data_IF_821818410664
#
_entry.id   IF_821818410664
#
_cell.length_a   1.000
_cell.length_b   1.000
_cell.length_c   1.000
_cell.angle_alpha   90.00
_cell.angle_beta   90.00
_cell.angle_gamma   90.00
#
_symmetry.space_group_name_H-M   'P 1'
#
loop_
_entity.id
_entity.type
_entity.pdbx_description
1 polymer ?
#
# COMPACT_ATOMS: atom_id res chain seq x y z
N UNK A 1 -5.15 -4.86 -16.30
CA UNK A 1 -5.44 -6.37 -17.02
C UNK A 1 -5.27 -6.93 -15.30
N UNK A 2 -5.23 -6.86 -14.06
CA UNK A 2 -5.18 -7.20 -12.88
C UNK A 2 -4.53 -8.66 -12.86
N UNK A 3 -3.08 -8.69 -12.86
CA UNK A 3 -2.19 -9.38 -12.79
C UNK A 3 -0.73 -8.60 -12.39
N UNK A 4 0.01 -8.93 -11.58
CA UNK A 4 1.43 -8.73 -11.45
C UNK A 4 2.26 -9.26 -12.27
N UNK A 5 3.16 -8.69 -12.76
CA UNK A 5 4.09 -9.67 -12.74
C UNK A 5 5.75 -9.49 -12.28
N UNK A 6 6.29 -10.39 -11.94
CA UNK A 6 7.09 -10.75 -10.60
C UNK A 6 8.75 -11.26 -11.71
N UNK A 7 9.30 -9.87 -11.25
CA UNK A 7 10.70 -10.58 -11.82
C UNK A 7 11.99 -11.13 -10.34
N UNK A 8 12.70 -11.98 -11.10
CA UNK A 8 13.75 -12.13 -9.84
C UNK A 8 15.09 -12.35 -10.61
N UNK A 9 16.20 -11.85 -10.32
CA UNK A 9 17.31 -12.44 -10.23
C UNK A 9 18.34 -12.18 -9.46
N UNK A 10 19.09 -13.04 -9.77
CA UNK A 10 20.92 -13.31 -9.15
C UNK A 10 22.15 -13.10 -9.92
N UNK A 11 23.19 -12.12 -9.26
CA UNK A 11 24.29 -11.59 -9.25
C UNK A 11 24.50 -12.68 -10.34
N UNK A 12 24.55 -13.84 -10.08
CA UNK A 12 25.48 -14.71 -10.26
C UNK A 12 24.42 -16.52 -10.81
N UNK A 13 23.11 -15.78 -11.13
CA UNK A 13 22.83 -16.64 -12.53
C UNK A 13 22.05 -17.88 -11.58
N UNK A 14 22.43 -17.96 -10.42
CA UNK A 14 21.91 -19.07 -9.41
C UNK A 14 20.27 -18.98 -9.18
N UNK A 15 19.85 -20.51 -9.34
CA UNK A 15 18.17 -21.15 -9.66
C UNK A 15 17.87 -20.88 -8.33
N UNK A 16 16.73 -19.74 -8.61
CA UNK A 16 15.91 -19.58 -7.62
C UNK A 16 14.29 -20.66 -7.59
N UNK A 17 14.31 -20.51 -6.33
CA UNK A 17 12.76 -21.40 -5.86
C UNK A 17 12.11 -20.66 -5.44
N UNK A 18 10.57 -20.99 -5.45
CA UNK A 18 9.61 -20.13 -5.19
C UNK A 18 8.22 -20.74 -4.50
N UNK A 19 7.61 -20.34 -3.69
CA UNK A 19 6.43 -20.38 -2.98
C UNK A 19 5.16 -19.63 -2.63
N UNK A 20 4.18 -19.56 -3.19
CA UNK A 20 3.16 -18.90 -3.18
C UNK A 20 2.13 -18.72 -2.03
N UNK A 21 2.56 -20.27 -0.96
CA UNK A 21 1.40 -20.19 -0.13
C UNK A 21 2.04 -20.07 1.26
N UNK A 22 3.19 -19.13 1.41
CA UNK A 22 4.03 -18.69 2.33
C UNK A 22 4.54 -19.55 2.93
N UNK A 23 4.72 -20.97 2.88
CA UNK A 23 5.67 -21.94 3.15
C UNK A 23 6.98 -21.73 2.59
N UNK A 24 8.09 -22.39 3.32
CA UNK A 24 9.85 -21.99 2.69
C UNK A 24 9.92 -22.81 1.32
N UNK A 25 10.63 -22.45 0.91
CA UNK A 25 11.14 -22.81 -0.49
C UNK A 25 12.05 -23.31 -0.47
N UNK A 26 12.19 -24.59 -1.03
CA UNK A 26 13.54 -25.54 -1.16
C UNK A 26 13.52 -26.13 -2.67
N UNK A 27 14.35 -26.99 -3.00
CA UNK A 27 14.59 -27.32 -4.30
C UNK A 27 13.63 -28.14 -4.55
N UNK A 28 12.56 -28.92 -4.05
CA UNK A 28 11.12 -29.40 -4.79
C UNK A 28 10.09 -28.31 -5.20
N UNK A 29 10.51 -27.02 -4.82
CA UNK A 29 9.51 -26.04 -4.85
C UNK A 29 9.08 -25.93 -6.45
N UNK A 30 8.46 -24.99 -6.92
CA UNK A 30 8.88 -24.28 -8.20
C UNK A 30 9.91 -23.52 -8.45
N UNK A 31 10.43 -23.72 -9.61
CA UNK A 31 11.58 -23.20 -9.78
C UNK A 31 11.21 -21.80 -10.97
N UNK A 32 11.21 -20.57 -10.41
CA UNK A 32 11.34 -19.68 -11.09
C UNK A 32 12.18 -19.49 -12.71
N UNK A 33 11.74 -19.71 -14.02
CA UNK A 33 12.52 -19.63 -14.79
C UNK A 33 12.21 -18.36 -15.48
N UNK A 34 11.26 -17.51 -16.09
CA UNK A 34 11.43 -16.31 -17.34
C UNK A 34 10.44 -15.25 -16.58
N UNK A 35 9.86 -15.06 -15.44
CA UNK A 35 8.69 -14.59 -15.13
C UNK A 35 7.81 -15.31 -13.94
N UNK A 36 7.39 -14.40 -13.41
CA UNK A 36 6.08 -15.11 -12.45
C UNK A 36 4.57 -14.36 -12.57
N UNK A 37 3.76 -14.75 -12.60
CA UNK A 37 2.25 -13.68 -13.18
C UNK A 37 1.22 -14.30 -11.87
N UNK A 38 1.31 -13.15 -11.15
CA UNK A 38 0.47 -13.11 -9.86
C UNK A 38 -0.76 -12.66 -10.03
N UNK A 39 -1.82 -13.23 -9.59
CA UNK A 39 -3.86 -12.75 -10.14
C UNK A 39 -4.16 -13.24 -8.99
N UNK A 40 -3.65 -13.14 -7.89
CA UNK A 40 -4.41 -13.71 -6.72
C UNK A 40 -3.48 -13.37 -5.24
N UNK A 41 -4.61 -13.13 -4.09
CA UNK A 41 -3.76 -12.58 -3.22
C UNK A 41 -2.94 -13.65 -2.32
N UNK A 42 -1.62 -13.56 -1.89
CA UNK A 42 -0.35 -14.55 -1.83
C UNK A 42 0.69 -14.34 -1.16
N UNK A 43 1.37 -15.01 -0.60
CA UNK A 43 2.39 -14.59 -0.05
C UNK A 43 3.46 -15.17 -0.27
N UNK A 44 4.32 -14.97 -1.41
CA UNK A 44 5.38 -14.87 -2.32
C UNK A 44 6.65 -15.10 -1.25
N UNK A 45 7.52 -16.26 -1.13
CA UNK A 45 8.49 -16.61 -0.71
C UNK A 45 9.40 -16.99 -1.87
N UNK A 46 10.90 -16.57 -1.91
CA UNK A 46 11.55 -16.80 -3.04
C UNK A 46 13.56 -17.32 -1.89
N UNK A 47 13.90 -18.11 -3.10
CA UNK A 47 15.10 -18.59 -2.27
C UNK A 47 15.85 -19.03 -3.81
N UNK A 48 17.43 -18.19 -3.47
CA UNK A 48 18.27 -18.79 -4.53
C UNK A 48 19.34 -19.96 -3.77
N UNK A 49 19.82 -20.82 -4.79
CA UNK A 49 20.08 -21.81 -3.97
C UNK A 49 21.54 -22.04 -5.03
N UNK A 50 22.93 -22.30 -4.04
CA UNK A 50 24.03 -22.57 -4.76
C UNK A 50 24.65 -23.35 -3.92
N UNK A 51 25.54 -24.32 -4.39
CA UNK A 51 26.45 -25.20 -4.00
C UNK A 51 27.29 -25.18 -2.72
N UNK A 52 27.56 -23.65 -2.41
CA UNK A 52 28.02 -22.98 -1.15
C UNK A 52 27.10 -22.66 0.07
N UNK A 53 25.58 -22.66 -0.58
CA UNK A 53 24.65 -22.73 0.48
C UNK A 53 23.50 -21.39 -0.21
N UNK A 54 22.28 -21.97 0.71
CA UNK A 54 21.54 -21.24 -0.18
C UNK A 54 21.40 -19.44 0.92
N UNK A 55 20.39 -18.47 -0.41
CA UNK A 55 20.10 -17.06 -0.08
C UNK A 55 19.40 -16.98 1.30
N UNK A 56 19.73 -16.25 1.55
CA UNK A 56 18.68 -15.35 2.87
C UNK A 56 16.85 -15.76 2.08
N UNK A 57 15.97 -16.17 2.38
CA UNK A 57 14.24 -16.41 1.86
C UNK A 57 13.68 -15.07 2.25
N UNK A 58 13.53 -14.45 0.95
CA UNK A 58 12.91 -13.15 0.36
C UNK A 58 11.50 -13.23 0.99
N UNK A 59 10.39 -12.71 1.81
CA UNK A 59 8.97 -13.11 1.60
C UNK A 59 8.27 -11.45 1.49
N UNK A 60 7.55 -11.65 0.81
CA UNK A 60 6.51 -10.77 0.18
C UNK A 60 5.11 -10.79 0.52
N UNK A 61 4.28 -10.08 0.98
CA UNK A 61 3.13 -10.27 1.10
C UNK A 61 1.61 -9.27 -0.03
N UNK A 62 1.19 -10.02 -0.55
CA UNK A 62 0.26 -9.60 -1.79
C UNK A 62 -1.39 -9.32 -1.67
N UNK A 63 -1.74 -8.09 -1.25
CA UNK A 63 -3.04 -7.96 -1.13
C UNK A 63 -3.72 -7.40 -2.27
N UNK A 64 -4.18 -8.58 -3.07
CA UNK A 64 -4.86 -8.70 -4.29
C UNK A 64 -5.94 -8.49 -4.45
N UNK A 65 -6.48 -7.12 -5.17
CA UNK A 65 -7.33 -6.93 -4.75
C UNK A 65 -8.43 -6.07 -6.11
N UNK A 66 -9.24 -5.21 -6.04
CA UNK A 66 -9.76 -4.61 -7.66
C UNK A 66 -9.35 -3.25 -8.28
N UNK A 67 -7.91 -3.17 -6.80
CA UNK A 67 -7.30 -1.85 -7.26
C UNK A 67 -5.51 -2.12 -7.15
N UNK A 68 -5.46 -3.48 -7.50
CA UNK A 68 -4.19 -4.08 -7.67
C UNK A 68 -3.50 -3.77 -9.21
N UNK A 69 -2.70 -2.88 -9.39
CA UNK A 69 -2.44 -3.06 -10.91
C UNK A 69 -3.12 -2.18 -12.01
N UNK A 70 -3.86 -1.45 -11.07
CA UNK A 70 -4.83 -0.10 -11.79
C UNK A 70 -4.09 0.93 -11.90
N UNK A 71 -4.97 2.06 -12.97
CA UNK A 71 -3.93 3.19 -13.10
C UNK A 71 -4.74 3.93 -12.12
N UNK A 72 -3.71 5.02 -11.22
CA UNK A 72 -3.38 5.80 -10.09
C UNK A 72 -3.25 6.97 -10.58
N UNK A 73 -3.85 8.39 -10.30
CA UNK A 73 -3.25 9.52 -10.36
C UNK A 73 -3.43 10.39 -8.99
N UNK A 74 -2.03 10.69 -8.75
CA UNK A 74 -2.35 12.15 -7.29
C UNK A 74 -2.75 13.17 -8.05
N UNK A 75 -3.92 13.81 -7.12
CA UNK A 75 -4.07 15.12 -6.60
C UNK A 75 -2.91 16.03 -6.48
N UNK A 76 -2.47 15.18 -5.02
CA UNK A 76 -1.70 16.15 -4.13
C UNK A 76 0.09 15.49 -4.54
N UNK A 77 0.95 16.40 -4.41
CA UNK A 77 2.35 16.09 -4.71
C UNK A 77 2.94 14.63 -3.38
N UNK A 78 3.79 13.67 -3.86
CA UNK A 78 4.06 12.95 -2.90
C UNK A 78 5.51 13.46 -2.33
N UNK A 79 5.53 13.56 -0.71
CA UNK A 79 7.06 13.57 -0.65
C UNK A 79 8.18 13.28 -1.36
N UNK A 80 9.01 14.17 -1.70
CA UNK A 80 9.95 13.97 -2.43
C UNK A 80 11.07 12.55 -2.25
N UNK A 81 11.54 12.69 -1.17
CA UNK A 81 12.38 11.61 0.15
C UNK A 81 12.04 10.08 -0.49
N UNK A 82 10.73 10.29 -0.21
CA UNK A 82 9.56 9.30 -0.06
C UNK A 82 8.64 9.06 -1.41
N UNK A 83 9.26 9.16 -2.09
CA UNK A 83 8.19 8.97 -3.71
C UNK A 83 8.59 7.83 -4.46
N UNK A 84 10.14 7.44 -4.09
CA UNK A 84 10.32 5.60 -4.72
C UNK A 84 9.46 5.41 -5.84
N UNK A 85 8.45 4.67 -6.54
CA UNK A 85 8.36 4.27 -7.30
C UNK A 85 6.88 4.60 -7.71
N UNK A 86 6.70 6.07 -6.81
CA UNK A 86 5.66 7.07 -6.77
C UNK A 86 4.14 6.33 -6.38
N UNK A 87 2.98 7.11 -7.14
CA UNK A 87 1.35 7.18 -6.97
C UNK A 87 1.24 5.04 -7.37
N UNK A 88 2.24 4.62 -8.10
CA UNK A 88 2.03 2.96 -8.18
C UNK A 88 2.13 1.70 -6.96
N UNK A 89 2.79 2.80 -6.19
CA UNK A 89 3.00 2.10 -4.78
C UNK A 89 1.35 2.07 -4.09
N UNK A 90 0.46 2.57 -4.38
CA UNK A 90 -0.70 2.19 -3.69
C UNK A 90 -1.50 1.13 -4.16
N UNK A 91 -1.37 0.86 -4.85
CA UNK A 91 -1.79 -0.32 -6.18
C UNK A 91 -0.85 -1.25 -6.57
N UNK A 92 0.13 -1.52 -5.92
CA UNK A 92 1.07 -2.58 -6.28
C UNK A 92 0.59 -4.04 -5.80
N UNK A 93 -0.23 -4.13 -5.19
CA UNK A 93 -0.28 -5.08 -4.14
C UNK A 93 0.57 -5.78 -2.88
N UNK A 94 1.40 -4.77 -3.00
CA UNK A 94 2.75 -5.11 -2.04
C UNK A 94 2.88 -4.25 -0.60
N UNK A 95 2.08 -5.31 0.60
CA UNK A 95 2.19 -4.57 1.75
C UNK A 95 3.11 -4.20 2.32
N UNK A 96 3.69 -2.81 3.21
CA UNK A 96 5.12 -2.47 4.06
C UNK A 96 4.85 -2.97 5.63
N UNK A 97 5.97 -3.28 5.70
CA UNK A 97 6.16 -3.73 7.31
C UNK A 97 6.14 -2.17 7.91
N UNK A 98 6.81 -2.37 9.04
CA UNK A 98 7.22 -1.09 10.04
C UNK A 98 8.15 -0.23 9.47
N UNK A 99 9.27 -0.75 8.82
CA UNK A 99 10.18 -0.15 8.50
C UNK A 99 10.05 0.57 7.15
N UNK A 100 9.08 1.99 7.51
CA UNK A 100 8.80 3.10 6.04
C UNK A 100 9.82 3.19 4.94
N UNK A 101 11.00 2.97 5.52
CA UNK A 101 12.45 3.47 4.55
C UNK A 101 12.68 2.29 3.45
N UNK A 102 11.28 1.35 3.26
CA UNK A 102 12.10 0.24 2.51
C UNK A 102 11.44 0.21 0.99
N UNK A 103 10.45 1.39 0.53
CA UNK A 103 9.97 1.82 -0.72
C UNK A 103 8.56 1.31 -0.58
N UNK A 104 8.85 0.17 0.54
CA UNK A 104 6.72 0.02 0.32
C UNK A 104 6.16 1.34 0.52
N UNK A 105 6.06 2.17 0.65
CA UNK A 105 5.28 3.08 1.22
C UNK A 105 5.62 4.86 1.27
N UNK A 106 4.76 5.52 0.99
CA UNK A 106 4.64 7.08 0.07
C UNK A 106 4.54 7.49 1.26
N UNK A 107 5.00 9.09 1.33
CA UNK A 107 4.55 9.97 1.98
C UNK A 107 4.40 10.93 1.46
N UNK A 108 3.35 11.29 2.31
CA UNK A 108 2.52 13.07 1.79
C UNK A 108 3.26 14.30 3.38
N UNK A 109 3.43 15.30 3.14
CA UNK A 109 3.95 15.95 3.97
C UNK A 109 3.66 17.76 4.05
N UNK A 110 2.63 18.33 5.02
CA UNK A 110 1.91 19.85 4.64
C UNK A 110 0.92 19.33 3.78
N UNK A 111 0.70 18.34 3.38
CA UNK A 111 -0.74 18.05 2.75
C UNK A 111 -1.30 16.52 2.57
N UNK A 112 -2.53 16.52 2.30
CA UNK A 112 -3.03 15.27 2.10
C UNK A 112 -2.75 13.99 1.38
N UNK A 113 -3.16 13.12 1.52
CA UNK A 113 -3.03 12.04 0.54
C UNK A 113 -4.27 12.07 -0.51
N UNK A 114 -4.02 12.20 -1.35
CA UNK A 114 -5.64 12.42 -2.28
C UNK A 114 -5.17 11.29 -3.99
N UNK A 115 -5.48 10.59 -4.11
CA UNK A 115 -6.01 9.52 -5.75
C UNK A 115 -7.04 9.30 -5.70
N UNK A 116 -7.04 9.27 -7.27
CA UNK A 116 -8.19 8.86 -8.06
C UNK A 116 -7.47 7.64 -8.40
N UNK A 117 -7.98 6.33 -8.60
CA UNK A 117 -7.91 5.11 -9.24
C UNK A 117 -9.19 4.93 -10.27
N UNK A 118 -8.18 4.64 -11.98
CA UNK A 118 -9.27 4.12 -12.93
C UNK A 118 -9.42 2.31 -12.63
N UNK A 119 -10.66 1.82 -12.49
CA UNK A 119 -11.01 0.66 -12.34
C UNK A 119 -10.83 -0.28 -13.84
N UNK A 120 -11.02 1.17 -14.99
CA UNK A 120 -11.15 0.82 -16.56
C UNK A 120 -12.20 0.01 -16.65
N UNK A 121 -13.09 -0.27 -16.13
CA UNK A 121 -14.36 -0.73 -16.21
C UNK A 121 -15.61 -0.25 -15.09
N UNK A 122 -16.84 -0.32 -14.89
CA UNK A 122 -17.44 -0.19 -14.26
C UNK A 122 -17.94 -1.81 -13.16
N UNK A 123 -16.96 -1.52 -12.25
CA UNK A 123 -16.69 -2.58 -10.85
C UNK A 123 -17.62 -2.19 -9.98
N UNK A 124 -18.25 -3.46 -8.87
CA UNK A 124 -18.77 -3.26 -8.40
C UNK A 124 -17.89 -3.35 -6.63
N UNK A 125 -17.97 -2.55 -5.89
CA UNK A 125 -17.19 -2.21 -4.93
C UNK A 125 -17.97 -1.60 -3.28
N UNK A 126 -17.29 -2.32 -2.27
CA UNK A 126 -18.42 -2.27 -1.01
C UNK A 126 -17.66 -1.62 0.14
N UNK A 127 -16.21 -1.90 0.07
CA UNK A 127 -15.18 -1.37 1.22
C UNK A 127 -13.85 -1.44 0.23
N UNK A 128 -13.20 0.00 1.11
CA UNK A 128 -11.72 0.44 1.00
C UNK A 128 -11.02 0.27 2.30
N UNK A 129 -9.76 0.08 1.78
CA UNK A 129 -8.87 -0.70 3.13
C UNK A 129 -8.11 0.26 2.74
N UNK A 130 -7.09 1.33 3.64
CA UNK A 130 -5.90 1.79 3.62
C UNK A 130 -4.95 1.58 5.09
N UNK A 131 -3.74 1.64 5.21
CA UNK A 131 -3.08 1.02 6.14
C UNK A 131 -1.92 2.36 6.17
N UNK A 132 -1.77 2.82 7.33
CA UNK A 132 -0.61 3.69 7.71
C UNK A 132 0.83 3.15 8.32
N UNK A 133 1.33 3.81 8.43
CA UNK A 133 2.70 3.62 9.58
C UNK A 133 3.05 4.81 10.20
N UNK A 134 2.93 4.72 11.58
CA UNK A 134 2.93 5.13 12.85
C UNK A 134 4.51 5.23 13.22
N UNK A 135 5.30 6.00 13.55
CA UNK A 135 6.67 6.03 14.31
C UNK A 135 6.86 7.35 14.95
N UNK A 136 5.93 7.90 15.77
CA UNK A 136 5.70 9.09 16.16
C UNK A 136 6.95 10.11 16.37
N UNK A 137 8.05 9.13 17.13
CA UNK A 137 9.63 9.86 17.67
C UNK A 137 10.24 10.35 15.99
N UNK A 138 9.65 9.84 14.54
CA UNK A 138 9.91 10.36 13.28
C UNK A 138 9.02 10.88 12.83
N UNK A 139 8.23 11.82 13.51
CA UNK A 139 7.07 12.81 13.16
C UNK A 139 6.03 11.86 12.33
N UNK A 140 5.78 10.60 12.23
CA UNK A 140 4.59 9.87 11.10
C UNK A 140 3.52 9.61 12.19
N UNK A 141 3.00 10.37 11.94
CA UNK A 141 0.98 10.11 12.32
C UNK A 141 0.19 9.69 11.49
N UNK A 142 -0.58 8.47 11.82
CA UNK A 142 -1.85 7.96 11.71
C UNK A 142 -3.05 9.10 10.66
N UNK A 143 -3.65 8.56 9.68
CA UNK A 143 -4.53 9.38 9.21
C UNK A 143 -5.62 10.13 10.26
N UNK A 144 -6.40 11.64 10.04
CA UNK A 144 -6.91 12.14 10.72
C UNK A 144 -8.71 12.07 10.01
N UNK A 145 -8.91 11.26 9.36
CA UNK A 145 -9.32 11.11 8.28
C UNK A 145 -9.68 10.40 7.04
N UNK A 146 -10.70 9.26 6.32
CA UNK A 146 -10.33 9.19 5.41
C UNK A 146 -11.71 9.26 4.40
N UNK A 147 -11.88 9.71 3.37
CA UNK A 147 -13.37 9.51 2.40
C UNK A 147 -12.94 8.84 1.34
N UNK A 148 -14.19 8.10 0.75
CA UNK A 148 -13.88 7.11 -0.24
C UNK A 148 -15.23 8.25 -1.41
N UNK A 149 -15.11 8.32 -2.57
CA UNK A 149 -15.87 9.14 -3.61
C UNK A 149 -15.84 8.25 -4.57
N UNK A 150 -16.96 8.10 -5.34
CA UNK A 150 -16.77 7.60 -6.67
C UNK A 150 -17.43 8.02 -8.07
N UNK A 151 -17.03 7.97 -8.80
CA UNK A 151 -17.25 8.85 -10.37
C UNK A 151 -17.55 7.51 -11.54
N UNK A 152 -18.37 7.75 -11.88
CA UNK A 152 -18.31 7.13 -13.52
C UNK A 152 -17.21 8.04 -14.70
N UNK A 153 -17.25 9.25 -14.83
CA UNK A 153 -17.38 10.20 -15.91
C UNK A 153 -15.36 10.91 -15.49
N UNK A 154 -14.74 10.48 -14.20
CA UNK A 154 -14.11 11.00 -13.64
C UNK A 154 -14.26 12.82 -13.34
N UNK A 155 -15.26 12.97 -13.28
CA UNK A 155 -15.37 14.83 -13.26
C UNK A 155 -16.29 14.85 -11.79
N UNK A 156 -17.47 14.60 -11.93
CA UNK A 156 -18.28 14.62 -11.16
C UNK A 156 -18.54 13.23 -10.12
N UNK A 157 -17.98 13.44 -8.48
CA UNK A 157 -17.37 12.47 -7.50
C UNK A 157 -18.88 12.98 -6.52
N UNK A 158 -18.87 11.33 -5.88
CA UNK A 158 -20.22 11.43 -4.71
C UNK A 158 -19.39 10.77 -3.63
N UNK A 159 -19.65 11.13 -2.66
CA UNK A 159 -18.99 10.17 -1.14
C UNK A 159 -19.71 9.04 -1.19
N UNK A 160 -19.59 8.07 -0.68
CA UNK A 160 -19.92 6.69 -0.47
C UNK A 160 -19.57 6.41 0.83
N UNK A 161 -18.24 6.74 1.26
CA UNK A 161 -18.31 6.53 2.76
C UNK A 161 -16.75 7.81 3.25
N UNK A 162 -16.96 7.95 4.51
CA UNK A 162 -16.05 9.21 5.21
C UNK A 162 -16.34 8.54 6.96
N UNK A 163 -14.86 8.68 7.40
CA UNK A 163 -14.69 8.73 8.70
C UNK A 163 -13.79 9.53 9.09
N UNK A 164 -13.71 10.28 10.38
CA UNK A 164 -12.78 11.30 11.20
C UNK A 164 -12.07 10.26 11.89
N UNK A 165 -11.12 10.74 12.76
CA UNK A 165 -10.56 9.86 13.72
C UNK A 165 -9.90 11.00 14.33
N UNK A 166 -9.67 10.64 15.68
CA UNK A 166 -9.24 11.83 17.09
C UNK A 166 -7.61 11.95 16.71
N UNK A 167 -6.88 13.17 17.12
CA UNK A 167 -5.19 13.44 17.16
C UNK A 167 -4.89 12.23 18.19
N UNK A 168 -3.72 11.33 17.74
CA UNK A 168 -2.93 10.27 18.45
C UNK A 168 -2.77 11.35 19.84
N UNK A 169 -2.79 10.08 20.76
CA UNK A 169 -2.04 10.33 22.24
C UNK A 169 -0.72 10.10 22.01
N UNK A 170 0.07 10.52 23.05
CA UNK A 170 1.66 10.12 23.37
C UNK A 170 1.19 8.63 23.89
N UNK A 171 0.40 8.13 24.53
CA UNK A 171 0.16 6.55 24.46
C UNK A 171 -0.34 5.50 23.79
N UNK A 172 -0.70 6.60 22.40
CA UNK A 172 -1.08 5.40 21.41
C UNK A 172 0.29 5.09 20.50
N UNK A 173 -0.24 3.15 20.42
CA UNK A 173 1.02 2.52 19.63
C UNK A 173 2.22 3.53 18.66
N UNK A 174 3.02 2.88 18.34
CA UNK A 174 4.15 3.01 16.95
C UNK A 174 3.53 1.71 16.67
N UNK A 175 2.77 1.71 15.41
CA UNK A 175 2.39 0.64 14.82
C UNK A 175 2.05 0.81 13.20
N UNK A 176 1.49 -0.33 12.32
CA UNK A 176 0.77 0.13 11.14
C UNK A 176 -0.49 -0.02 11.54
N UNK A 177 -1.32 0.76 11.63
CA UNK A 177 -2.90 0.94 11.68
C UNK A 177 -3.61 0.63 10.17
N UNK A 178 -4.61 0.19 10.14
CA UNK A 178 -5.15 -0.75 9.18
C UNK A 178 -6.75 0.06 8.96
N UNK A 179 -6.88 0.93 8.53
CA UNK A 179 -8.37 1.49 8.41
C UNK A 179 -9.55 1.16 7.08
N UNK A 180 -10.34 0.54 7.27
CA UNK A 180 -11.42 0.20 6.30
C UNK A 180 -12.82 0.52 6.29
N UNK A 181 -13.15 1.18 5.70
CA UNK A 181 -14.35 1.89 5.10
C UNK A 181 -15.32 0.57 5.04
N UNK A 182 -16.32 0.74 5.18
CA UNK A 182 -17.51 -0.34 4.52
C UNK A 182 -18.62 0.33 3.82
N UNK A 183 -19.40 0.40 2.83
CA UNK A 183 -20.64 1.55 2.13
C UNK A 183 -21.26 0.63 1.22
N UNK A 184 -22.29 0.20 0.88
CA UNK A 184 -23.06 -0.21 0.54
C UNK A 184 -22.73 -0.34 -0.99
N UNK A 185 -22.89 -1.37 -1.84
CA UNK A 185 -22.25 -2.07 -2.94
C UNK A 185 -22.59 -1.21 -3.92
N UNK A 186 -21.53 -0.44 -4.51
CA UNK A 186 -21.70 0.58 -5.89
C UNK A 186 -20.98 0.21 -6.91
N UNK A 187 -21.30 -0.08 -7.98
CA UNK A 187 -20.81 -0.10 -9.67
C UNK A 187 -20.10 1.73 -9.88
N UNK A 188 -19.00 1.36 -10.14
CA UNK A 188 -18.19 2.44 -10.51
C UNK A 188 -17.00 2.19 -11.37
N UNK A 189 -16.63 3.56 -12.16
CA UNK A 189 -15.38 3.09 -12.84
C UNK A 189 -14.36 4.54 -12.22
N UNK A 190 -14.65 4.98 -11.27
CA UNK A 190 -13.40 5.72 -10.65
C UNK A 190 -13.48 5.90 -9.14
N UNK A 191 -12.62 5.63 -8.58
CA UNK A 191 -12.60 5.96 -7.28
C UNK A 191 -11.60 6.62 -6.40
N UNK A 192 -11.90 8.04 -5.48
CA UNK A 192 -11.37 8.84 -5.44
C UNK A 192 -11.30 8.52 -3.82
N UNK A 193 -10.00 8.50 -3.33
CA UNK A 193 -9.71 8.40 -1.98
C UNK A 193 -8.52 9.61 -1.66
N UNK A 194 -9.26 9.92 -0.16
CA UNK A 194 -8.49 10.87 0.26
C UNK A 194 -8.35 10.65 1.59
N UNK A 195 -6.84 10.53 2.29
CA UNK A 195 -6.55 10.29 4.02
C UNK A 195 -6.07 11.65 4.06
N UNK A 196 -6.76 12.71 5.10
CA UNK A 196 -5.79 13.57 5.74
C UNK A 196 -4.90 13.17 7.28
N UNK A 197 -4.32 14.00 6.78
CA UNK A 197 -2.61 14.27 7.59
C UNK A 197 -2.78 14.84 8.56
N UNK A 198 -1.85 14.59 9.66
CA UNK A 198 -1.81 15.68 11.17
C UNK A 198 -1.20 16.63 10.71
N UNK A 199 -1.68 17.84 10.79
CA UNK A 199 -1.50 18.96 10.15
C UNK A 199 -1.09 19.87 11.27
N UNK A 200 -1.33 19.69 12.78
CA UNK A 200 -0.75 20.02 13.75
C UNK A 200 -0.35 19.34 14.74
N UNK A 201 1.04 18.73 14.83
CA UNK A 201 1.31 17.35 16.15
C UNK A 201 0.52 17.82 17.19
N UNK A 202 0.22 17.15 18.08
CA UNK A 202 -0.38 17.40 19.39
C UNK A 202 0.59 18.54 20.33
N UNK A 203 0.51 18.64 21.20
CA UNK A 203 1.27 19.33 22.49
C UNK A 203 1.78 18.64 23.15
N UNK A 204 1.71 17.25 23.19
CA UNK A 204 2.48 16.67 23.61
C UNK A 204 3.99 16.18 23.43
N UNK A 205 3.95 16.14 22.34
CA UNK A 205 5.16 15.78 21.23
C UNK A 205 5.87 16.75 20.77
N UNK A 206 7.00 16.82 20.86
CA UNK A 206 8.37 17.27 20.59
C UNK A 206 8.21 18.29 19.60
N UNK A 207 7.56 18.01 18.30
CA UNK A 207 7.42 18.47 17.17
C UNK A 207 5.93 19.24 17.76
N UNK A 208 5.30 19.79 18.10
CA UNK A 208 3.95 19.93 18.76
C UNK A 208 3.98 21.63 17.53
N UNK A 209 2.78 21.35 17.03
CA UNK A 209 2.24 23.19 16.24
C UNK A 209 2.95 22.54 14.39
N UNK A 210 3.52 21.74 14.18
CA UNK A 210 4.21 21.07 13.02
C UNK A 210 3.31 20.20 12.52
N UNK A 211 3.23 20.29 11.06
CA UNK A 211 2.92 18.81 10.12
C UNK A 211 3.84 18.09 10.45
N UNK A 212 2.77 16.86 10.62
CA UNK A 212 3.66 15.60 9.93
C UNK A 212 3.74 14.97 9.18
N UNK A 213 4.22 13.55 8.83
CA UNK A 213 4.02 12.41 7.67
C UNK A 213 3.06 12.10 8.35
N UNK A 214 2.41 11.33 6.97
CA UNK A 214 1.54 10.12 6.18
C UNK A 214 2.23 9.48 5.89
N UNK A 215 2.41 8.02 6.14
CA UNK A 215 2.88 6.90 5.26
C UNK A 215 1.47 6.39 4.69
N UNK A 216 1.07 5.97 3.68
CA UNK A 216 0.52 5.06 3.22
C UNK A 216 1.07 3.97 2.42
N UNK A 217 0.82 2.39 2.26
CA UNK A 217 1.60 1.64 1.42
C UNK A 217 0.26 1.08 0.21
N UNK A 218 -0.84 1.33 0.49
CA UNK A 218 -1.69 0.31 -0.10
C UNK A 218 -2.79 0.90 0.01
N UNK A 219 -3.67 0.67 -1.02
CA UNK A 219 -5.37 0.96 -1.39
C UNK A 219 -5.72 -0.03 -1.25
N UNK A 220 -6.70 -1.14 -0.52
CA UNK A 220 -7.61 -2.45 -1.41
C UNK A 220 -8.67 -2.07 -1.52
N UNK A 221 -9.28 -2.14 -2.24
CA UNK A 221 -10.36 -2.24 -2.93
C UNK A 221 -11.24 -3.39 -3.06
N UNK A 222 -12.51 -3.39 -2.50
CA UNK A 222 -13.55 -5.02 -2.84
C UNK A 222 -14.89 -5.10 -2.50
#
# INVERSE_FOLDING_TARGET
TGKLDVTASTIDDAPVYYTLDGTEPTTASSRYENGLTIDAACVLRMMAVRPEGNSRITRDSIAFSKSTAKPITMLQPINKPYEFKGATTLVDGMTGDRNYKTGRWIAFYKNDMEAVIDLKEATEISSMTLRTCVEKGDWTFDARGITVEVSDDNKTFRKVASEAYPAMKETDANRIYTHTLTFDPVKTRYVKVTALSEQNIPAWHGGKGNPGFLFVDEIVLN
#
